data_IF_607381064783
#
_entry.id   IF_607381064783
#
_cell.length_a   1.000
_cell.length_b   1.000
_cell.length_c   1.000
_cell.angle_alpha   90.00
_cell.angle_beta   90.00
_cell.angle_gamma   90.00
#
_symmetry.space_group_name_H-M   'P 1'
#
loop_
_entity.id
_entity.type
_entity.pdbx_description
1 polymer ?
#
# COMPACT_ATOMS: atom_id res chain seq x y z
N UNK A 1 -11.18 5.54 -18.52
CA UNK A 1 -11.73 5.48 -17.50
C UNK A 1 -10.63 6.28 -16.10
N UNK A 2 -11.29 7.33 -15.13
CA UNK A 2 -10.58 7.78 -14.32
C UNK A 2 -10.63 7.80 -13.25
N UNK A 3 -9.21 7.13 -12.96
CA UNK A 3 -8.95 6.51 -11.45
C UNK A 3 -9.37 7.56 -10.34
N UNK A 4 -9.06 7.31 -9.54
CA UNK A 4 -9.36 7.51 -7.62
C UNK A 4 -7.85 8.56 -8.00
N UNK A 5 -8.11 9.87 -7.95
CA UNK A 5 -6.80 11.04 -8.20
C UNK A 5 -6.89 11.66 -6.29
N UNK A 6 -6.21 11.95 -5.79
CA UNK A 6 -5.79 13.46 -5.25
C UNK A 6 -6.58 14.83 -5.70
N UNK A 7 -7.70 14.88 -5.33
CA UNK A 7 -8.20 16.63 -5.06
C UNK A 7 -7.46 17.21 -5.73
N UNK A 8 -8.08 18.81 -6.33
CA UNK A 8 -7.60 19.46 -6.88
C UNK A 8 -6.61 20.80 -5.67
N UNK A 9 -7.14 21.09 -4.71
CA UNK A 9 -6.76 21.58 -3.21
C UNK A 9 -5.34 21.11 -2.95
N UNK A 10 -5.30 19.78 -2.81
CA UNK A 10 -4.19 18.79 -2.22
C UNK A 10 -3.12 18.88 -3.41
N UNK A 11 -3.59 18.63 -5.06
CA UNK A 11 -2.50 18.93 -6.20
C UNK A 11 -1.95 20.28 -6.20
N UNK A 12 -2.63 21.33 -5.52
CA UNK A 12 -1.88 22.67 -6.04
C UNK A 12 -1.26 23.24 -4.71
N UNK A 13 -1.74 22.72 -3.56
CA UNK A 13 -0.93 22.75 -2.02
C UNK A 13 1.05 22.96 -2.34
N UNK A 14 1.20 23.86 -1.50
CA UNK A 14 2.47 24.14 -1.22
C UNK A 14 2.70 22.81 -0.56
N UNK A 15 4.03 22.54 -0.39
CA UNK A 15 4.37 21.50 0.59
C UNK A 15 4.68 21.69 1.73
N UNK A 16 4.58 22.91 2.52
CA UNK A 16 4.55 23.11 3.80
C UNK A 16 2.75 22.93 4.44
N UNK A 17 1.52 23.32 2.96
CA UNK A 17 0.59 23.18 2.92
C UNK A 17 0.18 21.78 3.51
N UNK A 18 0.79 20.78 2.55
CA UNK A 18 0.57 19.19 2.78
C UNK A 18 0.88 18.61 4.13
N UNK A 19 2.24 19.30 4.49
CA UNK A 19 2.86 18.70 5.69
C UNK A 19 1.88 18.87 6.41
N UNK A 20 1.21 20.16 7.15
CA UNK A 20 0.31 20.52 7.76
C UNK A 20 -1.22 20.07 7.89
N UNK A 21 -1.81 19.35 6.66
CA UNK A 21 -3.32 18.91 6.71
C UNK A 21 -2.56 17.45 6.84
N UNK A 22 -1.71 16.61 6.65
CA UNK A 22 -1.96 15.54 6.96
C UNK A 22 -1.16 15.40 8.48
N UNK A 23 -0.77 16.38 9.28
CA UNK A 23 -0.37 16.03 10.50
C UNK A 23 -2.04 16.93 11.01
N UNK A 24 -2.33 17.25 10.88
CA UNK A 24 -3.86 17.85 11.11
C UNK A 24 -4.69 16.38 10.80
N UNK A 25 -5.15 15.92 10.04
CA UNK A 25 -5.79 14.48 9.69
C UNK A 25 -5.11 12.90 10.77
N UNK A 26 -3.64 13.01 10.58
CA UNK A 26 -3.32 12.12 11.68
C UNK A 26 -3.90 12.24 12.83
N UNK A 27 -3.18 13.61 13.40
CA UNK A 27 -3.97 14.02 15.22
C UNK A 27 -5.32 13.76 15.06
N UNK A 28 -6.09 13.92 14.26
CA UNK A 28 -8.16 13.85 14.43
C UNK A 28 -8.44 12.30 14.22
N UNK A 29 -7.53 11.82 13.65
CA UNK A 29 -7.87 9.69 13.33
C UNK A 29 -7.19 9.20 14.35
N UNK A 30 -6.07 9.57 14.97
CA UNK A 30 -5.10 8.79 15.49
C UNK A 30 -4.57 9.04 17.10
N UNK A 31 -5.23 10.51 17.38
CA UNK A 31 -4.90 11.43 18.97
C UNK A 31 -3.62 11.31 19.17
N UNK A 32 -2.90 11.31 18.14
CA UNK A 32 -0.96 10.83 18.14
C UNK A 32 -0.40 11.75 17.33
N UNK A 33 0.54 12.79 17.63
CA UNK A 33 1.52 13.02 16.50
C UNK A 33 2.18 12.07 15.70
N UNK A 34 2.06 12.44 14.41
CA UNK A 34 2.89 11.67 12.99
C UNK A 34 4.61 11.85 13.46
N UNK A 35 4.76 11.08 13.02
CA UNK A 35 6.79 11.35 12.60
C UNK A 35 6.57 11.70 11.99
N UNK A 36 7.80 13.14 11.78
CA UNK A 36 8.22 13.39 10.56
C UNK A 36 8.43 12.76 9.26
N UNK A 37 9.06 11.68 9.63
CA UNK A 37 9.43 11.01 8.36
C UNK A 37 7.99 10.20 7.70
N UNK A 38 7.26 9.92 8.42
CA UNK A 38 5.27 9.48 8.06
C UNK A 38 4.71 10.67 7.39
N UNK A 39 4.82 11.85 7.87
CA UNK A 39 4.30 12.62 7.02
C UNK A 39 5.24 13.33 5.99
N UNK A 40 6.33 13.17 5.26
CA UNK A 40 6.99 13.40 4.53
C UNK A 40 6.55 12.32 3.39
N UNK A 41 6.74 11.24 3.82
CA UNK A 41 6.25 10.04 2.91
C UNK A 41 5.03 9.70 2.25
N UNK A 42 4.41 10.60 2.86
CA UNK A 42 2.76 10.92 2.89
C UNK A 42 2.68 11.75 1.87
N UNK A 43 3.39 12.76 1.58
CA UNK A 43 3.47 14.10 1.11
C UNK A 43 3.88 13.38 -0.19
N UNK A 44 4.77 12.75 -0.55
CA UNK A 44 5.53 12.19 -1.56
C UNK A 44 4.84 11.26 -2.37
N UNK A 45 3.77 10.46 -1.84
CA UNK A 45 2.93 9.86 -2.56
C UNK A 45 2.01 10.41 -2.93
N UNK A 46 1.26 11.74 -2.01
CA UNK A 46 0.22 12.63 -2.80
C UNK A 46 0.82 13.29 -4.06
N UNK A 47 1.95 13.75 -3.94
CA UNK A 47 3.13 14.23 -5.22
C UNK A 47 3.12 13.15 -6.25
N UNK A 48 2.52 11.42 -6.60
CA UNK A 48 2.51 10.94 -7.13
C UNK A 48 3.68 10.68 -7.13
N UNK A 49 4.90 10.39 -6.31
CA UNK A 49 6.12 10.13 -5.74
C UNK A 49 6.46 8.62 -5.45
N UNK A 50 7.11 7.56 -6.30
CA UNK A 50 7.26 6.28 -6.07
C UNK A 50 8.37 6.12 -4.59
N UNK A 51 8.47 5.97 -3.77
CA UNK A 51 9.19 5.94 -2.34
C UNK A 51 9.17 4.77 -1.72
N UNK A 52 10.79 4.85 -1.07
CA UNK A 52 11.25 3.47 -0.03
C UNK A 52 11.85 4.25 0.76
N UNK A 53 10.92 3.36 1.91
CA UNK A 53 11.17 3.73 3.37
C UNK A 53 11.93 2.94 3.95
N UNK A 54 13.17 3.20 4.75
CA UNK A 54 14.15 2.95 5.52
C UNK A 54 13.51 3.23 7.22
N UNK A 55 12.76 1.97 7.86
CA UNK A 55 12.53 2.25 8.81
C UNK A 55 12.45 0.80 9.83
N UNK A 56 12.75 1.48 10.58
CA UNK A 56 12.73 -0.09 12.08
C UNK A 56 11.12 -0.42 12.21
N UNK A 57 11.32 -1.50 12.82
CA UNK A 57 10.25 -2.60 13.46
C UNK A 57 9.30 -1.22 14.41
N UNK A 58 8.04 -1.43 14.59
CA UNK A 58 7.30 -0.64 15.62
C UNK A 58 7.35 0.81 15.05
N UNK A 59 8.02 1.69 14.05
CA UNK A 59 7.89 2.39 13.57
C UNK A 59 6.66 3.22 13.40
N UNK A 60 5.93 2.52 12.93
CA UNK A 60 4.54 2.93 12.54
C UNK A 60 4.22 2.87 11.09
N UNK A 61 4.87 2.04 10.26
CA UNK A 61 5.15 2.28 8.84
C UNK A 61 3.65 1.93 7.83
N UNK A 62 2.70 1.21 8.79
CA UNK A 62 1.13 0.53 8.56
C UNK A 62 0.12 2.36 8.52
N UNK A 63 0.79 3.09 8.97
CA UNK A 63 -0.05 4.21 9.49
C UNK A 63 0.06 5.27 8.40
N UNK A 64 1.14 5.31 7.35
CA UNK A 64 1.46 5.90 6.37
C UNK A 64 0.50 5.40 5.29
N UNK A 65 0.62 3.99 4.87
CA UNK A 65 -0.97 3.99 3.62
C UNK A 65 -1.93 3.99 4.05
N UNK A 66 -2.66 4.07 5.82
CA UNK A 66 -3.70 5.10 6.33
C UNK A 66 -3.89 6.73 6.20
N UNK A 67 -3.24 6.92 6.28
CA UNK A 67 -3.16 8.63 6.26
C UNK A 67 -2.80 9.41 4.70
N UNK A 68 -2.78 8.36 3.77
CA UNK A 68 -2.56 8.33 2.44
C UNK A 68 -4.17 7.99 1.99
N UNK A 69 -4.31 7.05 2.23
CA UNK A 69 -6.26 6.84 2.00
C UNK A 69 -6.74 8.17 2.24
N UNK A 70 -7.02 7.84 4.07
CA UNK A 70 -8.10 9.23 4.61
C UNK A 70 -7.78 11.18 3.92
N UNK A 71 -6.59 11.03 2.89
CA UNK A 71 -6.57 12.07 2.24
C UNK A 71 -7.08 12.41 1.19
N UNK A 72 -7.44 11.08 0.19
CA UNK A 72 -8.35 10.75 -0.71
C UNK A 72 -9.34 11.18 -0.43
N UNK A 73 -10.37 11.74 -1.92
CA UNK A 73 -11.17 11.88 -2.36
C UNK A 73 -12.31 10.73 -1.47
N UNK A 74 -13.62 11.14 -0.83
CA UNK A 74 -14.56 10.16 -0.05
C UNK A 74 -15.93 10.15 -0.87
N UNK A 75 -16.51 9.07 -1.05
CA UNK A 75 -18.11 9.24 -1.30
C UNK A 75 -19.03 9.90 -1.33
N UNK A 76 -20.06 10.69 -1.27
CA UNK A 76 -21.01 11.11 -0.84
C UNK A 76 -21.59 10.56 1.03
N UNK A 77 -21.43 9.14 0.98
CA UNK A 77 -21.48 9.12 2.62
C UNK A 77 -20.17 8.93 3.26
N UNK A 78 -19.28 9.63 2.92
CA UNK A 78 -17.78 9.74 3.50
C UNK A 78 -17.55 8.44 3.55
N UNK A 79 -17.37 7.34 2.49
CA UNK A 79 -16.40 6.15 2.31
C UNK A 79 -15.28 6.41 1.43
N UNK A 80 -14.18 5.63 2.08
CA UNK A 80 -12.92 5.72 1.15
C UNK A 80 -13.19 4.41 0.04
N UNK A 81 -12.93 5.27 -0.96
CA UNK A 81 -13.11 4.36 -2.39
C UNK A 81 -12.09 3.71 -3.05
N UNK A 82 -10.84 3.97 -2.01
CA UNK A 82 -9.76 3.96 -2.39
C UNK A 82 -8.96 1.79 -2.40
N UNK A 83 -8.31 1.35 -3.00
CA UNK A 83 -8.03 -0.12 -2.31
C UNK A 83 -6.20 -0.08 -2.33
N UNK A 84 -5.80 -0.35 -0.87
CA UNK A 84 -4.61 -0.28 -1.06
C UNK A 84 -3.90 -2.19 -1.45
N UNK A 85 -3.38 -2.57 -2.13
CA UNK A 85 -2.52 -3.78 -2.30
C UNK A 85 -1.52 -3.84 -1.40
N UNK A 86 -1.65 -4.83 -0.64
CA UNK A 86 -0.27 -5.29 0.22
C UNK A 86 0.81 -6.50 -0.21
N UNK A 87 1.72 -6.15 -0.55
CA UNK A 87 2.42 -7.55 -0.44
C UNK A 87 3.10 -7.85 0.58
N UNK A 88 2.74 -8.92 1.01
CA UNK A 88 3.01 -9.29 2.66
C UNK A 88 4.30 -10.40 1.97
N UNK A 89 6.08 -11.14 2.60
CA UNK A 89 6.11 -11.83 2.19
C UNK A 89 5.70 -13.29 3.38
N UNK A 90 5.42 -12.34 4.68
CA UNK A 90 5.14 -13.31 5.53
C UNK A 90 3.65 -13.79 6.25
N UNK A 91 3.36 -14.43 5.31
CA UNK A 91 2.04 -15.29 5.36
C UNK A 91 1.26 -15.20 6.60
N UNK A 92 2.03 -15.86 7.91
CA UNK A 92 1.90 -15.88 9.06
C UNK A 92 1.28 -14.32 9.91
N UNK A 93 1.57 -13.10 9.39
CA UNK A 93 1.21 -11.95 9.50
C UNK A 93 0.21 -11.28 9.19
N UNK A 94 -0.43 -11.78 7.92
CA UNK A 94 -1.32 -11.17 7.57
C UNK A 94 -2.59 -10.91 8.08
N UNK A 95 -3.33 -12.16 8.74
CA UNK A 95 -4.69 -11.67 9.89
C UNK A 95 -4.31 -10.93 10.74
N UNK A 96 -2.86 -10.94 11.84
CA UNK A 96 -2.91 -9.54 12.73
C UNK A 96 -2.80 -8.58 12.34
N UNK A 97 -2.83 -7.97 10.87
CA UNK A 97 -2.71 -6.68 10.38
C UNK A 97 -3.75 -6.59 9.60
N UNK A 98 -4.60 -7.17 8.92
CA UNK A 98 -6.23 -6.91 9.03
C UNK A 98 -6.91 -6.74 10.07
N UNK A 99 -6.96 -7.21 11.31
CA UNK A 99 -7.09 -6.84 12.65
C UNK A 99 -6.74 -5.64 12.85
N UNK A 100 -5.84 -5.32 13.02
CA UNK A 100 -5.16 -4.28 13.04
C UNK A 100 -5.99 -2.83 12.01
N UNK A 101 -6.18 -3.18 10.90
CA UNK A 101 -6.60 -2.52 9.86
C UNK A 101 -8.19 -2.19 10.34
N UNK A 102 -8.95 -2.99 10.81
CA UNK A 102 -10.12 -2.83 11.30
C UNK A 102 -10.74 -2.04 12.68
N UNK A 103 -9.47 -2.51 13.55
CA UNK A 103 -9.37 -1.70 15.08
C UNK A 103 -9.36 -0.34 14.51
N UNK A 104 -8.27 0.26 13.29
CA UNK A 104 -8.43 1.38 12.90
C UNK A 104 -9.63 1.96 11.67
N UNK A 105 -10.59 1.22 11.70
CA UNK A 105 -11.91 2.01 10.95
C UNK A 105 -11.59 1.68 9.60
N UNK A 106 -10.72 0.58 9.31
CA UNK A 106 -10.80 0.39 7.36
C UNK A 106 -10.92 -1.15 7.30
N UNK A 107 -11.82 -1.50 6.02
CA UNK A 107 -12.18 -2.63 5.60
C UNK A 107 -10.73 -3.59 4.97
N UNK A 108 -10.25 -4.59 5.47
CA UNK A 108 -8.94 -4.97 5.05
C UNK A 108 -9.55 -6.64 4.49
N UNK A 109 -8.47 -7.49 4.38
CA UNK A 109 -8.61 -8.84 3.57
C UNK A 109 -7.49 -9.48 3.63
N UNK A 110 -6.71 -10.77 4.05
CA UNK A 110 -6.07 -11.36 3.38
C UNK A 110 -6.01 -12.30 3.23
N UNK A 111 -6.22 -11.98 1.39
CA UNK A 111 -5.63 -13.12 0.49
C UNK A 111 -4.95 -14.69 0.68
N UNK A 112 -5.64 -15.72 0.76
CA UNK A 112 -4.84 -17.15 0.71
C UNK A 112 -5.27 -17.75 -0.25
N UNK A 113 -4.68 -19.17 -0.90
CA UNK A 113 -5.33 -19.57 -1.47
C UNK A 113 -6.54 -20.42 -1.23
N UNK A 114 -6.64 -20.60 0.44
CA UNK A 114 -7.57 -21.21 0.70
C UNK A 114 -9.21 -20.48 0.88
N UNK A 115 -8.82 -19.12 0.74
CA UNK A 115 -10.50 -18.11 0.80
C UNK A 115 -10.46 -17.68 -0.35
N UNK A 116 -9.68 -17.55 -1.27
CA UNK A 116 -10.45 -17.06 -2.35
C UNK A 116 -11.00 -17.37 -3.55
N UNK A 117 -12.32 -17.18 -3.10
CA UNK A 117 -13.43 -17.71 -3.53
C UNK A 117 -13.74 -16.59 -5.08
N UNK A 118 -14.77 -16.98 -5.56
CA UNK A 118 -15.33 -16.10 -6.85
C UNK A 118 -16.23 -15.24 -6.07
N UNK A 119 -16.79 -14.84 -5.09
CA UNK A 119 -17.45 -13.98 -4.43
C UNK A 119 -16.38 -12.91 -4.08
N UNK A 120 -15.02 -13.30 -2.90
CA UNK A 120 -14.02 -12.64 -2.81
C UNK A 120 -13.14 -12.00 -3.83
N UNK A 121 -13.51 -12.63 -4.74
CA UNK A 121 -12.82 -11.94 -5.91
C UNK A 121 -13.34 -10.66 -6.59
N UNK A 122 -14.54 -10.90 -6.67
CA UNK A 122 -15.80 -10.17 -6.65
C UNK A 122 -15.44 -8.55 -5.96
N UNK A 123 -15.73 -8.87 -4.85
CA UNK A 123 -15.87 -8.16 -3.58
C UNK A 123 -14.43 -7.17 -3.32
N UNK A 124 -12.80 -8.22 -4.16
CA UNK A 124 -11.96 -7.09 -4.23
C UNK A 124 -12.01 -6.53 -5.29
N UNK A 125 -12.45 -7.25 -6.62
CA UNK A 125 -12.91 -6.14 -8.02
C UNK A 125 -13.47 -5.04 -7.49
N UNK A 126 -14.40 -5.12 -7.11
CA UNK A 126 -15.28 -3.93 -6.53
C UNK A 126 -14.71 -2.53 -5.23
N UNK A 127 -13.71 -2.84 -5.18
CA UNK A 127 -13.27 -2.35 -3.79
C UNK A 127 -13.98 -2.26 -2.59
N UNK A 128 -14.65 -3.37 -2.25
CA UNK A 128 -15.14 -3.57 -1.16
C UNK A 128 -14.08 -3.06 0.55
N UNK A 129 -13.01 -3.78 0.11
CA UNK A 129 -11.54 -4.03 1.07
C UNK A 129 -11.23 -2.50 0.51
N UNK A 130 -10.43 -1.50 1.73
CA UNK A 130 -9.49 -0.67 1.74
C UNK A 130 -8.11 -1.24 1.59
N UNK A 131 -7.58 -2.27 1.86
CA UNK A 131 -6.96 -3.16 2.03
C UNK A 131 -6.70 -4.34 1.92
N UNK A 132 -6.31 -4.75 1.09
CA UNK A 132 -5.79 -6.34 0.57
C UNK A 132 -4.25 -6.86 0.72
N UNK A 133 -4.26 -7.67 1.16
CA UNK A 133 -3.30 -8.54 1.59
C UNK A 133 -3.30 -9.59 1.16
N UNK A 134 -1.86 -9.68 0.32
CA UNK A 134 -1.49 -10.89 -1.00
C UNK A 134 -0.14 -11.53 -0.79
N UNK A 135 0.08 -12.71 -0.66
CA UNK A 135 1.64 -13.17 -0.60
C UNK A 135 2.10 -13.24 -2.12
N UNK A 136 3.66 -12.84 -2.68
CA UNK A 136 4.32 -12.93 -3.11
C UNK A 136 3.59 -13.96 -4.30
N UNK A 137 3.41 -15.11 -4.01
CA UNK A 137 3.52 -16.52 -3.98
C UNK A 137 1.94 -16.36 -4.77
N UNK A 138 0.86 -16.11 -4.06
CA UNK A 138 -0.49 -16.12 -4.92
C UNK A 138 -0.54 -15.06 -5.61
N UNK A 139 -0.09 -13.63 -5.70
CA UNK A 139 -0.18 -12.60 -6.48
C UNK A 139 0.12 -12.96 -7.94
N UNK A 140 1.19 -14.19 -7.87
CA UNK A 140 2.04 -14.67 -9.08
C UNK A 140 0.95 -15.87 -9.82
N UNK A 141 0.81 -16.69 -8.93
CA UNK A 141 0.30 -17.96 -9.02
C UNK A 141 -1.09 -18.15 -9.18
N UNK A 142 -1.86 -17.16 -8.64
CA UNK A 142 -3.45 -16.91 -9.08
C UNK A 142 -4.05 -16.26 -9.92
N UNK A 143 -4.11 -16.70 -11.08
CA UNK A 143 -4.45 -16.12 -12.71
C UNK A 143 -5.74 -15.56 -12.58
N UNK A 144 -6.76 -15.75 -11.67
CA UNK A 144 -8.20 -15.42 -11.13
C UNK A 144 -7.76 -13.95 -10.30
N UNK A 145 -6.57 -13.49 -9.54
CA UNK A 145 -6.26 -12.65 -9.10
C UNK A 145 -5.83 -11.72 -9.86
N UNK A 146 -5.01 -12.36 -10.23
CA UNK A 146 -4.07 -11.49 -12.15
C UNK A 146 -5.26 -10.74 -12.96
N UNK A 147 -6.15 -11.54 -13.30
CA UNK A 147 -7.03 -10.83 -13.95
C UNK A 147 -7.88 -9.89 -13.19
N UNK A 148 -8.14 -9.80 -12.14
CA UNK A 148 -8.62 -9.10 -11.19
C UNK A 148 -7.83 -7.94 -11.18
N UNK A 149 -6.86 -7.96 -10.65
CA UNK A 149 -5.37 -6.58 -10.73
C UNK A 149 -5.58 -6.23 -11.75
N UNK A 150 -5.26 -6.37 -13.34
CA UNK A 150 -5.22 -6.03 -14.43
C UNK A 150 -6.62 -5.64 -15.03
N UNK A 151 -7.87 -5.95 -14.33
CA UNK A 151 -8.90 -5.43 -15.00
C UNK A 151 -8.73 -4.05 -14.84
N UNK A 152 -9.26 -3.48 -15.97
CA UNK A 152 -9.86 -1.81 -15.58
C UNK A 152 -11.12 -1.77 -14.77
N UNK A 153 -11.67 -1.76 -14.22
CA UNK A 153 -13.02 -1.82 -12.88
C UNK A 153 -11.77 -1.84 -11.56
N UNK A 154 -11.17 -2.85 -11.36
CA UNK A 154 -10.09 -3.00 -9.94
C UNK A 154 -9.14 -1.46 -10.15
N UNK A 155 -8.42 -1.53 -11.40
CA UNK A 155 -7.66 -0.46 -11.59
C UNK A 155 -7.82 1.27 -11.47
N UNK A 156 -9.30 1.51 -11.80
CA UNK A 156 -9.82 2.81 -10.84
C UNK A 156 -9.79 2.74 -9.86
N UNK A 157 -9.89 1.87 -9.12
CA UNK A 157 -10.01 1.73 -7.31
C UNK A 157 -8.37 1.90 -6.99
N UNK A 158 -7.49 1.09 -7.57
CA UNK A 158 -6.15 0.95 -7.13
C UNK A 158 -5.60 2.11 -6.99
N UNK A 159 -5.40 2.41 -6.05
CA UNK A 159 -4.37 3.42 -5.57
C UNK A 159 -3.06 3.98 -4.72
N UNK A 160 -2.60 2.48 -4.50
CA UNK A 160 -1.04 2.41 -3.87
C UNK A 160 -0.87 0.70 -3.45
N UNK A 161 0.41 0.71 -4.10
CA UNK A 161 0.96 -0.77 -3.98
C UNK A 161 1.96 -0.72 -2.47
N UNK A 162 1.83 -1.37 -1.82
CA UNK A 162 3.03 -1.31 -0.97
C UNK A 162 3.82 -2.65 -0.67
N UNK A 163 5.05 -2.70 -0.44
CA UNK A 163 5.53 -4.09 -0.57
C UNK A 163 6.22 -3.78 0.73
N UNK A 164 5.55 -4.90 2.12
CA UNK A 164 6.62 -4.87 3.15
C UNK A 164 7.46 -6.40 3.07
N UNK A 165 8.35 -5.58 3.92
CA UNK A 165 9.70 -6.34 3.97
C UNK A 165 10.81 -6.40 2.46
N UNK A 166 9.97 -5.83 1.50
CA UNK A 166 10.99 -5.56 0.64
C UNK A 166 12.63 -5.89 0.29
N UNK A 167 13.12 -6.00 1.32
CA UNK A 167 14.66 -6.50 1.24
C UNK A 167 14.22 -8.13 1.02
N UNK A 168 13.20 -8.72 1.31
CA UNK A 168 13.10 -10.36 0.91
C UNK A 168 12.94 -10.55 -0.31
N UNK A 169 12.44 -9.15 -1.51
CA UNK A 169 12.71 -9.32 -2.56
C UNK A 169 13.86 -9.90 -3.64
N UNK A 170 15.59 -9.38 -2.72
CA UNK A 170 16.28 -9.94 -3.03
C UNK A 170 16.21 -11.50 -2.91
N UNK A 171 15.95 -11.93 -2.13
CA UNK A 171 15.82 -13.56 -1.26
C UNK A 171 15.25 -14.02 -2.46
N UNK A 172 14.38 -13.73 -3.60
CA UNK A 172 13.56 -14.40 -4.16
C UNK A 172 14.25 -14.48 -5.62
N UNK A 173 15.44 -13.45 -5.73
CA UNK A 173 16.24 -13.73 -7.00
C UNK A 173 17.48 -14.20 -6.48
N UNK A 174 17.88 -14.40 -5.20
CA UNK A 174 18.93 -15.09 -4.59
C UNK A 174 18.62 -16.99 -3.99
N UNK A 175 17.34 -17.23 -4.38
CA UNK A 175 17.34 -18.98 -4.34
C UNK A 175 17.84 -19.42 -5.14
N UNK A 176 18.48 -18.27 -6.43
CA UNK A 176 19.16 -19.42 -7.40
C UNK A 176 20.99 -19.00 -6.62
N UNK A 177 21.00 -18.07 -5.92
CA UNK A 177 22.52 -18.26 -4.66
C UNK A 177 22.59 -17.37 -4.05
N UNK A 178 23.31 -18.49 -2.76
CA UNK A 178 22.51 -17.76 -1.35
C UNK A 178 23.81 -16.59 -0.52
N UNK A 179 23.53 -16.79 0.79
CA UNK A 179 24.27 -15.49 1.70
C UNK A 179 23.26 -14.44 2.06
N UNK A 180 22.78 -13.81 3.17
CA UNK A 180 22.93 -13.42 4.21
C UNK A 180 22.83 -11.92 4.38
N UNK A 181 22.18 -11.35 5.36
CA UNK A 181 22.33 -10.13 6.11
C UNK A 181 20.87 -9.69 6.43
N UNK A 182 20.09 -9.40 6.96
CA UNK A 182 18.90 -8.51 7.47
C UNK A 182 18.60 -7.58 8.07
N UNK A 183 18.48 -6.67 7.49
CA UNK A 183 17.39 -5.47 8.25
C UNK A 183 16.38 -4.64 6.78
N UNK A 184 15.14 -4.49 7.90
CA UNK A 184 13.69 -4.35 7.29
C UNK A 184 13.64 -3.26 6.11
N UNK A 185 13.35 -3.12 5.13
CA UNK A 185 13.31 -2.24 3.75
C UNK A 185 11.56 -2.30 3.50
N UNK A 186 10.99 -1.27 3.49
CA UNK A 186 9.68 -1.22 2.86
C UNK A 186 9.33 -0.68 1.56
N UNK A 187 8.91 -0.70 0.37
CA UNK A 187 8.51 -0.30 -0.60
C UNK A 187 7.33 0.47 -0.75
N UNK A 188 7.31 1.67 -0.96
CA UNK A 188 5.26 2.07 -0.87
C UNK A 188 5.59 2.58 -2.71
N UNK A 189 4.67 2.33 -3.30
CA UNK A 189 5.00 2.30 -5.07
C UNK A 189 2.82 3.20 -5.21
N UNK A 190 2.82 4.37 -6.17
CA UNK A 190 1.84 4.94 -6.84
C UNK A 190 1.67 4.33 -8.41
N UNK A 191 0.58 3.95 -8.15
CA UNK A 191 -0.16 3.31 -9.32
C UNK A 191 -0.38 4.31 -10.96
N UNK A 192 1.12 4.15 -11.49
CA UNK A 192 0.74 5.00 -12.87
C UNK A 192 1.33 3.89 -13.38
N UNK A 193 0.72 2.97 -14.00
CA UNK A 193 0.67 2.22 -15.11
C UNK A 193 2.58 1.00 -14.78
N UNK A 194 1.72 -0.21 -14.52
CA UNK A 194 2.50 -1.44 -14.89
C UNK A 194 3.46 -1.34 -16.36
N UNK A 195 4.65 -0.58 -16.39
CA UNK A 195 5.54 -0.79 -17.30
C UNK A 195 6.87 -1.37 -16.32
N UNK A 196 7.21 -2.40 -16.19
CA UNK A 196 8.43 -3.01 -15.55
C UNK A 196 9.79 -2.02 -16.61
N UNK A 197 10.71 -1.75 -15.39
CA UNK A 197 11.84 -2.82 -15.18
C UNK A 197 11.75 -2.82 -13.71
N UNK A 198 12.11 -3.60 -13.00
CA UNK A 198 13.15 -3.46 -11.61
C UNK A 198 14.55 -3.30 -11.38
N UNK A 199 14.58 -1.93 -11.52
CA UNK A 199 16.42 -1.71 -11.88
C UNK A 199 16.96 -1.75 -10.30
N UNK A 200 17.44 -3.10 -9.89
CA UNK A 200 18.39 -3.12 -8.96
C UNK A 200 19.69 -3.33 -9.90
N UNK A 201 20.68 -2.27 -9.37
CA UNK A 201 21.77 -2.66 -9.79
C UNK A 201 22.90 -2.37 -8.43
N UNK A 202 24.08 -2.90 -8.03
CA UNK A 202 24.94 -2.42 -6.89
C UNK A 202 25.71 -1.29 -7.66
N UNK A 203 25.99 -0.40 -6.66
CA UNK A 203 27.05 0.38 -6.38
C UNK A 203 27.98 0.28 -5.53
N UNK A 204 28.62 -0.30 -5.27
CA UNK A 204 30.05 -0.10 -4.17
C UNK A 204 30.40 0.98 -4.42
N UNK A 205 30.68 1.26 -2.88
CA UNK A 205 31.38 2.60 -2.33
C UNK A 205 31.42 2.40 -0.66
#
# INVERSE_FOLDING_TARGET
MKGIRVSSAIRSAGNDTLKQMISTQSIERYQQEPKKIQVETVMNLLCGRNTFLLAATGFGKSRISEMYLDLLPKDQHGRILGVVVVLNPLDALGNNQVEEKMAAGFSAINLTYLNFTHEVGLNVMNGFYNFVYVSPETFLNNLTFVDIYFSNEFQTKLVLVVVDEAHMIYSWGLVEKGNDTSRPWCAIRTNHRFDLPLAASPLNC
#
